data_IF_644594216034
#
_entry.id   IF_644594216034
#
_cell.length_a   1.000
_cell.length_b   1.000
_cell.length_c   1.000
_cell.angle_alpha   90.00
_cell.angle_beta   90.00
_cell.angle_gamma   90.00
#
_symmetry.space_group_name_H-M   'P 1'
#
loop_
_entity.id
_entity.type
_entity.pdbx_description
1 polymer ?
#
# COMPACT_ATOMS: atom_id res chain seq x y z
N UNK A 1 -6.22 3.71 -25.39
CA UNK A 1 -7.42 3.57 -24.25
C UNK A 1 -7.47 5.48 -23.79
N UNK A 2 -6.03 6.49 -24.18
CA UNK A 2 -7.06 7.92 -23.08
C UNK A 2 -8.27 8.32 -24.90
N UNK A 3 -8.39 7.70 -25.75
CA UNK A 3 -9.46 8.22 -26.46
C UNK A 3 -10.88 8.10 -25.81
N UNK A 4 -11.08 6.70 -25.59
CA UNK A 4 -12.07 5.69 -24.92
C UNK A 4 -12.33 6.38 -23.87
N UNK A 5 -11.32 6.75 -23.06
CA UNK A 5 -12.01 7.47 -21.42
C UNK A 5 -12.60 8.84 -21.76
N UNK A 6 -11.68 9.54 -22.64
CA UNK A 6 -12.43 10.81 -23.14
C UNK A 6 -13.58 10.77 -23.50
N UNK A 7 -14.01 9.71 -24.49
CA UNK A 7 -15.52 9.29 -24.92
C UNK A 7 -16.23 9.04 -23.92
N UNK A 8 -16.31 9.03 -22.55
CA UNK A 8 -16.58 8.46 -21.25
C UNK A 8 -16.74 9.32 -20.22
N UNK A 9 -15.90 10.16 -20.46
CA UNK A 9 -16.47 11.56 -19.55
C UNK A 9 -16.65 12.58 -20.44
N UNK A 10 -16.70 12.68 -21.56
CA UNK A 10 -17.86 13.37 -22.26
C UNK A 10 -19.60 13.39 -21.61
N UNK A 11 -19.65 11.96 -21.24
CA UNK A 11 -21.23 11.91 -21.45
C UNK A 11 -21.53 11.06 -19.52
N UNK A 12 -20.18 11.02 -19.13
CA UNK A 12 -20.64 10.75 -17.34
C UNK A 12 -19.62 11.11 -16.83
N UNK A 13 -20.59 11.63 -15.54
CA UNK A 13 -19.27 11.59 -14.65
C UNK A 13 -18.73 10.70 -14.14
N UNK A 14 -17.95 10.98 -13.64
CA UNK A 14 -16.81 9.42 -13.18
C UNK A 14 -15.59 9.80 -12.04
N UNK A 15 -15.11 8.90 -11.08
CA UNK A 15 -13.85 8.90 -10.68
C UNK A 15 -13.16 7.60 -11.02
N UNK A 16 -12.19 8.30 -11.77
CA UNK A 16 -10.72 7.80 -12.24
C UNK A 16 -9.82 6.92 -10.94
N UNK A 17 -9.85 5.76 -10.47
CA UNK A 17 -9.28 5.42 -9.84
C UNK A 17 -7.81 4.86 -10.18
N UNK A 18 -7.27 5.25 -9.48
CA UNK A 18 -4.94 4.72 -9.74
C UNK A 18 -4.79 4.27 -8.55
N UNK A 19 -3.89 3.72 -8.33
CA UNK A 19 -3.29 2.72 -7.33
C UNK A 19 -2.25 3.12 -6.86
N UNK A 20 -1.55 4.71 -6.80
CA UNK A 20 -0.44 5.41 -6.79
C UNK A 20 -0.70 6.86 -6.68
N UNK A 21 -0.25 7.80 -5.57
CA UNK A 21 -0.07 9.31 -5.69
C UNK A 21 0.15 9.74 -7.08
N UNK A 22 1.50 8.97 -7.47
CA UNK A 22 1.93 9.54 -8.43
C UNK A 22 1.60 9.19 -9.78
N UNK A 23 0.57 8.19 -9.91
CA UNK A 23 0.17 7.59 -11.17
C UNK A 23 -1.00 8.90 -11.19
N UNK A 24 -2.08 9.25 -9.96
CA UNK A 24 -2.64 10.71 -10.30
C UNK A 24 -2.45 11.61 -10.59
N UNK A 25 -1.36 11.98 -10.66
CA UNK A 25 -0.78 13.18 -10.73
C UNK A 25 -0.36 13.41 -12.51
N UNK A 26 0.64 12.28 -12.59
CA UNK A 26 1.01 11.94 -13.94
C UNK A 26 -0.30 12.24 -14.53
N UNK A 27 -1.38 10.91 -14.81
CA UNK A 27 -2.30 10.98 -15.11
C UNK A 27 -3.09 12.61 -15.14
N UNK A 28 -3.40 13.05 -14.57
CA UNK A 28 -4.04 14.44 -14.16
C UNK A 28 -3.05 15.28 -15.25
N UNK A 29 -1.97 15.26 -15.37
CA UNK A 29 -1.28 16.06 -16.34
C UNK A 29 -1.62 15.85 -18.01
N UNK A 30 -1.60 14.43 -18.03
CA UNK A 30 -1.31 14.00 -19.38
C UNK A 30 -2.76 14.04 -19.96
N UNK A 31 -3.86 14.34 -19.18
CA UNK A 31 -5.28 14.04 -19.51
C UNK A 31 -5.94 15.42 -19.65
N UNK A 32 -5.46 16.66 -19.12
CA UNK A 32 -5.56 18.08 -18.87
C UNK A 32 -5.06 19.11 -20.03
N UNK A 33 -3.38 17.94 -20.37
CA UNK A 33 -2.94 18.72 -21.53
C UNK A 33 -3.59 18.04 -22.60
N UNK A 34 -4.31 17.04 -23.26
CA UNK A 34 -5.28 16.98 -24.24
C UNK A 34 -6.55 17.00 -24.15
N UNK A 35 -6.84 16.93 -23.18
CA UNK A 35 -8.35 17.26 -23.40
C UNK A 35 -8.20 18.63 -22.46
N UNK A 36 -8.59 19.86 -22.89
CA UNK A 36 -9.57 21.43 -22.39
C UNK A 36 -10.58 21.70 -22.14
N UNK A 37 -11.48 20.84 -22.67
CA UNK A 37 -12.50 21.17 -22.50
C UNK A 37 -13.09 20.36 -21.91
N UNK A 38 -12.54 19.71 -20.88
CA UNK A 38 -12.82 18.74 -19.43
C UNK A 38 -12.46 19.41 -18.15
N UNK A 39 -12.95 19.06 -17.05
CA UNK A 39 -12.16 19.74 -16.19
C UNK A 39 -12.11 18.70 -14.90
N UNK A 40 -10.97 18.41 -14.73
CA UNK A 40 -10.36 17.67 -13.92
C UNK A 40 -10.11 17.89 -12.27
N UNK A 41 -10.27 17.16 -11.67
CA UNK A 41 -9.53 17.79 -9.85
C UNK A 41 -8.91 16.32 -9.52
N UNK A 42 -7.56 16.80 -8.89
CA UNK A 42 -6.90 15.46 -7.96
C UNK A 42 -7.76 15.42 -6.65
N UNK A 43 -7.82 13.56 -5.75
CA UNK A 43 -7.78 13.67 -4.52
C UNK A 43 -7.02 12.39 -4.17
N UNK A 44 -6.12 12.75 -3.36
CA UNK A 44 -5.18 11.46 -2.58
C UNK A 44 -4.52 12.28 -1.38
N UNK A 45 -4.15 11.52 -0.28
CA UNK A 45 -3.98 11.59 0.69
C UNK A 45 -3.06 12.89 1.25
N UNK A 46 -1.98 13.03 0.59
CA UNK A 46 -1.30 13.99 0.53
C UNK A 46 -1.91 15.32 0.15
N UNK A 47 -2.83 15.58 -0.43
CA UNK A 47 -3.25 16.86 -0.52
C UNK A 47 -3.88 17.55 1.15
N UNK A 48 -3.68 18.71 1.09
CA UNK A 48 -4.01 19.02 2.59
C UNK A 48 -6.00 18.88 2.38
N UNK A 49 -5.90 18.77 3.89
CA UNK A 49 -7.83 18.71 3.79
C UNK A 49 -8.62 20.03 3.26
N UNK A 50 -8.29 21.07 3.16
CA UNK A 50 -8.70 22.10 2.41
C UNK A 50 -8.94 21.91 1.03
N UNK A 51 -7.72 21.71 0.45
CA UNK A 51 -7.92 20.92 -0.92
C UNK A 51 -9.18 20.11 -1.46
N UNK A 52 -8.82 18.70 -0.55
CA UNK A 52 -9.50 17.67 -0.62
C UNK A 52 -11.44 18.01 -0.69
N UNK A 53 -11.35 18.96 0.82
CA UNK A 53 -13.00 19.17 0.56
C UNK A 53 -13.56 19.94 -0.40
N UNK A 54 -12.63 20.88 -1.35
CA UNK A 54 -12.69 21.54 -2.23
C UNK A 54 -13.26 20.81 -3.32
N UNK A 55 -12.02 19.67 -3.65
CA UNK A 55 -12.71 18.93 -4.60
C UNK A 55 -13.72 18.18 -4.44
N UNK A 56 -14.15 17.59 -3.48
CA UNK A 56 -15.40 16.91 -3.24
C UNK A 56 -16.56 18.08 -2.92
N UNK A 57 -16.32 19.15 -2.82
CA UNK A 57 -17.73 20.25 -2.88
C UNK A 57 -17.71 20.78 -4.81
N UNK A 58 -16.81 20.84 -5.66
CA UNK A 58 -17.08 20.76 -6.83
C UNK A 58 -17.74 19.95 -7.81
N UNK A 59 -17.10 18.28 -7.43
CA UNK A 59 -18.02 17.32 -8.01
C UNK A 59 -19.45 17.01 -7.49
N UNK A 60 -19.86 17.37 -6.34
CA UNK A 60 -21.07 17.73 -5.52
C UNK A 60 -21.58 18.38 -6.16
N UNK A 61 -21.28 19.50 -6.77
CA UNK A 61 -22.20 20.97 -7.44
C UNK A 61 -21.73 20.97 -8.71
N UNK A 62 -21.50 19.73 -9.43
CA UNK A 62 -21.30 19.22 -11.00
C UNK A 62 -20.44 20.67 -11.48
N UNK A 63 -19.03 20.96 -10.74
CA UNK A 63 -18.42 21.72 -11.40
C UNK A 63 -17.24 21.63 -12.33
N UNK A 64 -16.99 20.27 -12.07
CA UNK A 64 -15.75 19.23 -12.83
C UNK A 64 -16.43 17.73 -13.45
N UNK A 65 -15.73 17.32 -14.46
CA UNK A 65 -16.15 16.11 -15.23
C UNK A 65 -15.98 14.91 -14.52
N UNK A 66 -14.56 15.26 -13.94
CA UNK A 66 -13.97 13.63 -13.63
C UNK A 66 -12.97 13.98 -12.14
N UNK A 67 -13.04 13.40 -11.41
CA UNK A 67 -11.96 12.95 -10.29
C UNK A 67 -10.78 12.05 -10.42
N UNK A 68 -9.66 12.50 -10.14
CA UNK A 68 -8.60 11.39 -10.37
C UNK A 68 -8.17 11.09 -9.14
N UNK A 69 -8.37 10.12 -8.35
CA UNK A 69 -8.08 9.56 -6.78
C UNK A 69 -7.32 8.20 -6.54
N UNK A 70 -6.67 8.09 -5.55
CA UNK A 70 -6.46 7.03 -4.81
C UNK A 70 -7.52 6.44 -3.91
N UNK A 71 -6.92 5.43 -3.28
CA UNK A 71 -8.10 4.80 -2.14
C UNK A 71 -8.85 5.72 -1.00
N UNK A 72 -8.37 7.40 -1.12
CA UNK A 72 -8.95 7.92 -0.21
C UNK A 72 -10.77 8.42 -0.69
N UNK A 73 -11.37 8.05 -2.04
CA UNK A 73 -12.44 7.92 -2.23
C UNK A 73 -13.21 6.55 -2.43
N UNK A 74 -12.34 5.71 -1.99
CA UNK A 74 -12.97 4.08 -2.03
C UNK A 74 -14.31 3.96 -1.22
N UNK A 75 -14.36 5.17 0.34
CA UNK A 75 -14.84 5.24 0.99
C UNK A 75 -15.81 6.40 1.63
N UNK A 76 -16.45 6.82 2.60
CA UNK A 76 -17.31 7.40 2.97
C UNK A 76 -18.07 8.47 2.17
N UNK A 77 -18.11 8.21 0.57
CA UNK A 77 -18.53 9.17 -0.57
C UNK A 77 -20.49 8.52 -1.17
N UNK A 78 -21.36 9.23 -1.09
CA UNK A 78 -22.15 9.11 -1.59
C UNK A 78 -22.70 10.46 -2.23
N UNK A 79 -22.62 10.44 -3.66
CA UNK A 79 -22.77 11.11 -5.05
C UNK A 79 -23.39 10.37 -5.96
N UNK A 80 -25.10 11.24 -5.95
CA UNK A 80 -25.85 10.41 -7.15
C UNK A 80 -25.21 10.99 -7.99
N UNK A 81 -24.55 11.91 -8.14
CA UNK A 81 -23.79 12.50 -10.03
C UNK A 81 -22.82 11.40 -10.16
N UNK A 82 -22.40 10.52 -9.58
CA UNK A 82 -21.85 9.04 -10.48
C UNK A 82 -22.16 8.25 -11.24
N UNK A 83 -22.01 9.09 -12.28
CA UNK A 83 -22.54 7.47 -13.35
C UNK A 83 -21.85 6.53 -13.73
N UNK A 84 -20.32 6.09 -13.41
CA UNK A 84 -19.47 5.59 -13.72
C UNK A 84 -18.30 5.81 -13.05
N UNK A 85 -17.55 4.56 -13.05
CA UNK A 85 -15.80 4.17 -12.79
C UNK A 85 -14.93 3.70 -13.54
N UNK A 86 -13.77 4.54 -13.35
CA UNK A 86 -12.88 3.82 -14.34
C UNK A 86 -11.43 3.54 -13.33
N UNK A 87 -11.26 2.26 -13.25
CA UNK A 87 -9.83 1.83 -12.62
C UNK A 87 -8.96 2.04 -13.67
N UNK A 88 -7.81 2.84 -13.48
CA UNK A 88 -6.40 2.38 -14.21
C UNK A 88 -5.79 1.96 -13.29
N UNK A 89 -5.38 0.51 -14.19
CA UNK A 89 -4.64 -0.59 -12.94
C UNK A 89 -5.94 -1.54 -11.96
N UNK A 90 -5.17 -2.51 -12.04
CA UNK A 90 -6.15 -3.20 -10.93
C UNK A 90 -5.81 -3.16 -9.32
N UNK A 91 -6.60 -2.87 -8.76
CA UNK A 91 -6.69 -2.41 -7.26
C UNK A 91 -6.44 -4.52 -6.85
N UNK A 92 -5.32 -3.92 -5.54
CA UNK A 92 -4.30 -4.99 -5.80
C UNK A 92 -5.63 -6.36 -4.64
N UNK A 93 -6.77 -6.72 -4.86
CA UNK A 93 -7.80 -6.76 -4.27
C UNK A 93 -9.14 -6.82 -4.65
N UNK A 94 -10.14 -8.40 -5.00
CA UNK A 94 -11.27 -8.17 -5.48
C UNK A 94 -12.29 -7.40 -4.67
N UNK A 95 -12.49 -6.87 -3.27
CA UNK A 95 -12.85 -6.67 -2.05
C UNK A 95 -13.07 -4.76 -2.63
N UNK A 96 -11.76 -4.60 -2.63
CA UNK A 96 -11.48 -3.01 -3.21
C UNK A 96 -11.61 -2.21 -4.41
N UNK A 97 -12.18 -3.49 -4.98
CA UNK A 97 -12.57 -3.23 -6.48
C UNK A 97 -14.08 -2.99 -6.57
N UNK A 98 -14.59 -3.96 -5.89
CA UNK A 98 -15.97 -3.94 -5.40
C UNK A 98 -16.44 -2.48 -4.90
N UNK A 99 -15.93 -2.09 -3.40
CA UNK A 99 -15.91 -0.87 -3.19
C UNK A 99 -15.94 0.05 -3.98
N UNK A 100 -14.73 0.23 -4.92
CA UNK A 100 -14.39 1.05 -6.01
C UNK A 100 -15.76 1.60 -7.10
N UNK A 101 -16.62 0.39 -7.43
CA UNK A 101 -17.41 -0.24 -8.11
C UNK A 101 -19.00 0.63 -7.19
N UNK A 102 -18.70 0.01 -6.23
CA UNK A 102 -19.95 0.61 -5.38
C UNK A 102 -20.24 2.22 -5.21
N UNK A 103 -19.03 3.38 -5.92
CA UNK A 103 -19.10 4.91 -5.86
C UNK A 103 -19.96 5.24 -6.82
N UNK A 104 -20.43 3.93 -8.08
CA UNK A 104 -21.55 4.47 -9.17
C UNK A 104 -22.87 4.50 -8.94
N UNK A 105 -23.74 5.15 -9.72
CA UNK A 105 -25.04 4.97 -9.84
C UNK A 105 -25.89 4.13 -8.31
N UNK A 106 -25.91 5.81 -6.93
CA UNK A 106 -26.12 5.45 -5.78
C UNK A 106 -27.80 5.55 -6.59
N UNK A 107 -28.60 5.72 -7.50
CA UNK A 107 -29.80 5.90 -7.53
C UNK A 107 -30.45 4.27 -7.35
N UNK A 108 -31.80 3.95 -6.75
CA UNK A 108 -32.54 3.08 -5.96
C UNK A 108 -32.40 1.98 -7.15
N UNK A 109 -32.62 1.65 -8.47
CA UNK A 109 -32.71 1.15 -9.52
C UNK A 109 -31.61 0.86 -10.97
N UNK A 110 -30.47 1.68 -10.45
CA UNK A 110 -29.19 1.57 -11.51
C UNK A 110 -28.42 0.88 -10.84
N UNK A 111 -27.68 -0.27 -12.02
CA UNK A 111 -26.43 -1.18 -11.60
C UNK A 111 -25.44 -0.04 -11.94
N UNK A 112 -24.46 -0.81 -10.57
CA UNK A 112 -23.20 0.31 -10.58
C UNK A 112 -22.67 -0.55 -11.95
N UNK A 113 -21.80 0.42 -12.50
CA UNK A 113 -20.95 0.54 -14.05
C UNK A 113 -19.39 1.33 -13.69
N UNK A 114 -18.44 0.26 -14.21
CA UNK A 114 -17.11 0.11 -14.02
C UNK A 114 -16.29 0.14 -15.52
N UNK A 115 -15.06 0.72 -16.02
CA UNK A 115 -14.28 0.12 -16.85
C UNK A 115 -13.15 -0.12 -15.92
N UNK A 116 -12.34 -1.19 -16.03
CA UNK A 116 -10.96 -1.57 -15.84
C UNK A 116 -9.91 -1.42 -17.00
N UNK A 117 -9.03 -0.57 -16.72
CA UNK A 117 -7.95 -0.60 -17.83
C UNK A 117 -6.53 -1.14 -17.43
N UNK A 118 -6.04 -2.06 -18.23
CA UNK A 118 -4.94 -2.54 -17.41
C UNK A 118 -3.87 -1.51 -18.43
N UNK A 119 -2.73 -1.35 -17.25
CA UNK A 119 -1.67 -0.84 -17.92
C UNK A 119 -0.63 -1.69 -18.36
N UNK A 120 -0.16 -2.81 -17.79
CA UNK A 120 0.45 -3.64 -18.68
C UNK A 120 -0.23 -5.03 -19.21
N UNK A 121 0.90 -6.16 -19.48
CA UNK A 121 0.34 -7.62 -19.94
C UNK A 121 -0.07 -8.60 -19.30
N UNK A 122 0.54 -8.36 -17.66
CA UNK A 122 -0.04 -9.36 -16.43
C UNK A 122 -0.83 -8.64 -15.65
N UNK A 123 -1.16 -6.93 -16.06
CA UNK A 123 -2.30 -6.31 -14.96
C UNK A 123 -3.87 -6.63 -16.02
N UNK A 124 -3.74 -7.31 -17.19
CA UNK A 124 -4.51 -8.25 -17.78
C UNK A 124 -5.57 -8.97 -17.28
N UNK A 125 -4.62 -10.02 -16.95
CA UNK A 125 -4.63 -11.23 -16.15
C UNK A 125 -5.11 -10.78 -14.91
N UNK A 126 -4.57 -9.82 -14.50
CA UNK A 126 -5.42 -9.28 -13.14
C UNK A 126 -6.82 -9.01 -12.98
N UNK A 127 -6.69 -8.19 -14.18
CA UNK A 127 -8.45 -7.80 -14.16
C UNK A 127 -9.38 -8.79 -14.49
N UNK A 128 -8.65 -9.99 -15.70
CA UNK A 128 -9.67 -11.02 -16.05
C UNK A 128 -9.92 -11.75 -14.53
N UNK A 129 -8.86 -11.87 -13.73
CA UNK A 129 -9.21 -12.98 -12.28
C UNK A 129 -10.25 -11.77 -11.09
N UNK A 130 -10.11 -10.79 -11.22
CA UNK A 130 -11.25 -9.49 -10.59
C UNK A 130 -12.54 -10.11 -10.98
N UNK A 131 -12.91 -10.27 -12.55
CA UNK A 131 -13.85 -10.04 -13.22
C UNK A 131 -14.72 -11.82 -12.94
N UNK A 132 -13.68 -12.39 -13.04
CA UNK A 132 -14.05 -14.11 -12.35
C UNK A 132 -14.50 -14.57 -11.29
N UNK A 133 -13.59 -13.57 -9.73
CA UNK A 133 -14.25 -13.40 -9.06
C UNK A 133 -15.51 -12.83 -8.55
N UNK A 134 -15.52 -11.86 -9.34
CA UNK A 134 -16.69 -11.19 -9.02
C UNK A 134 -18.20 -12.02 -9.17
N UNK A 135 -17.78 -12.42 -10.61
CA UNK A 135 -18.98 -13.18 -11.07
C UNK A 135 -19.26 -14.65 -10.29
N UNK A 136 -18.40 -15.30 -9.64
CA UNK A 136 -17.97 -16.23 -8.84
C UNK A 136 -18.78 -16.10 -7.23
N UNK A 137 -19.00 -14.51 -7.02
CA UNK A 137 -19.36 -13.90 -5.61
C UNK A 137 -18.35 -14.55 -4.62
N UNK A 138 -16.87 -14.60 -5.21
CA UNK A 138 -15.52 -14.88 -4.69
C UNK A 138 -15.18 -14.31 -3.66
N UNK A 139 -14.99 -13.34 -2.86
CA UNK A 139 -14.27 -12.10 -2.56
C UNK A 139 -12.92 -12.14 -1.37
N UNK A 140 -11.85 -11.11 -1.29
CA UNK A 140 -10.89 -11.68 -0.44
C UNK A 140 -11.41 -12.42 1.03
N UNK A 141 -10.84 -13.49 1.44
CA UNK A 141 -10.77 -13.68 2.86
C UNK A 141 -9.85 -12.42 3.44
N UNK A 142 -10.36 -12.20 4.59
CA UNK A 142 -9.64 -11.51 5.90
C UNK A 142 -8.99 -12.72 6.51
N UNK A 143 -7.98 -12.89 6.91
CA UNK A 143 -7.17 -13.58 7.73
C UNK A 143 -7.34 -12.93 8.93
N UNK A 144 -7.72 -13.83 10.21
CA UNK A 144 -7.59 -13.11 11.32
C UNK A 144 -6.29 -12.92 11.71
N UNK A 145 -6.51 -11.64 12.47
CA UNK A 145 -5.37 -10.82 12.50
C UNK A 145 -5.29 -11.14 14.18
N UNK A 146 -4.07 -11.85 14.48
CA UNK A 146 -3.25 -12.07 15.41
C UNK A 146 -2.95 -10.97 16.69
N UNK A 147 -3.22 -10.38 17.87
CA UNK A 147 -3.00 -9.25 18.68
C UNK A 147 -1.71 -9.17 18.63
N UNK A 148 -1.53 -8.07 18.43
CA UNK A 148 0.39 -7.60 18.03
C UNK A 148 0.48 -7.14 19.10
N UNK A 149 1.80 -7.45 20.15
CA UNK A 149 2.78 -6.94 21.19
C UNK A 149 2.82 -5.82 21.73
N UNK A 150 2.68 -4.75 20.74
CA UNK A 150 3.01 -3.12 20.81
C UNK A 150 1.66 -2.59 21.76
N UNK A 151 0.52 -3.38 20.66
CA UNK A 151 -0.98 -2.30 20.80
C UNK A 151 -1.10 -3.51 22.60
N UNK A 152 -0.87 -4.64 23.12
CA UNK A 152 -1.21 -5.11 24.25
C UNK A 152 0.17 -4.27 24.77
N UNK A 153 1.23 -3.74 24.55
CA UNK A 153 1.92 -3.12 26.00
C UNK A 153 1.72 -1.57 25.58
N UNK A 154 1.04 -1.05 24.81
CA UNK A 154 0.25 0.30 24.54
C UNK A 154 -1.47 0.21 25.59
N UNK A 155 -1.47 -0.86 25.41
CA UNK A 155 -3.11 -1.16 26.48
C UNK A 155 -2.64 -0.91 27.74
N UNK A 156 -1.42 -2.10 28.19
CA UNK A 156 -0.68 -2.33 30.11
C UNK A 156 -0.69 -0.63 30.25
N UNK A 157 0.17 0.29 29.43
CA UNK A 157 0.49 1.37 30.15
C UNK A 157 -1.05 2.20 29.90
N UNK A 158 -1.62 2.58 29.10
CA UNK A 158 -2.56 3.00 29.40
C UNK A 158 -3.67 2.83 30.89
N UNK A 159 -3.61 1.77 31.09
CA UNK A 159 -4.19 1.39 32.23
C UNK A 159 -3.89 1.71 33.53
N UNK A 160 -2.33 1.21 33.10
CA UNK A 160 -1.80 1.79 34.24
C UNK A 160 -1.40 2.77 34.86
N UNK A 161 -1.87 3.88 33.77
CA UNK A 161 -2.19 5.28 33.80
C UNK A 161 -3.53 5.96 34.84
N UNK A 162 -4.36 4.88 34.69
CA UNK A 162 -5.75 5.17 34.79
C UNK A 162 -5.68 4.74 36.56
N UNK A 163 -6.54 3.57 36.38
CA UNK A 163 -6.77 2.76 37.98
C UNK A 163 -5.63 1.54 38.35
N UNK A 164 -4.68 1.36 37.49
CA UNK A 164 -3.48 -0.10 37.11
C UNK A 164 -3.92 -0.95 37.19
N UNK A 165 -3.57 -2.35 37.23
CA UNK A 165 -3.87 -3.49 37.04
C UNK A 165 -3.52 -4.44 37.35
N UNK A 166 -3.78 -5.70 37.95
CA UNK A 166 -3.61 -6.86 38.78
C UNK A 166 -2.94 -7.97 37.06
N UNK A 167 -2.21 -8.39 37.29
CA UNK A 167 -1.66 -9.42 35.73
C UNK A 167 -2.61 -10.31 35.46
N UNK A 168 -3.24 -11.12 36.57
CA UNK A 168 -3.96 -12.13 36.65
C UNK A 168 -5.51 -11.80 36.41
N UNK A 169 -5.96 -10.77 36.44
CA UNK A 169 -7.16 -10.58 36.47
C UNK A 169 -7.71 -10.10 35.23
N UNK A 170 -6.64 -9.55 34.35
CA UNK A 170 -6.11 -8.55 33.86
C UNK A 170 -6.12 -9.35 32.45
N UNK A 171 -5.27 -10.87 32.19
CA UNK A 171 -5.11 -11.48 31.63
C UNK A 171 -6.61 -12.37 31.22
N UNK A 172 -7.31 -12.64 31.92
CA UNK A 172 -8.29 -13.21 32.16
C UNK A 172 -9.50 -12.44 31.36
N UNK A 173 -9.37 -11.07 31.45
CA UNK A 173 -10.17 -10.02 30.34
C UNK A 173 -9.48 -10.10 29.19
N UNK A 174 -8.55 -10.51 28.75
CA UNK A 174 -7.51 -9.88 27.55
C UNK A 174 -8.06 -11.27 26.93
N UNK A 175 -7.79 -12.15 26.95
CA UNK A 175 -8.26 -13.74 26.49
C UNK A 175 -9.87 -13.63 25.98
N UNK A 176 -10.34 -13.21 26.24
CA UNK A 176 -12.42 -13.35 26.22
C UNK A 176 -11.73 -12.27 24.87
N UNK A 177 -10.68 -11.55 24.26
CA UNK A 177 -10.69 -10.82 23.16
C UNK A 177 -10.15 -11.30 21.95
N UNK A 178 -11.25 -11.48 20.61
CA UNK A 178 -11.25 -12.06 19.71
C UNK A 178 -9.26 -12.51 19.27
N UNK A 179 -8.58 -11.45 19.15
CA UNK A 179 -7.19 -11.31 18.89
C UNK A 179 -6.03 -12.07 19.51
N UNK A 180 -6.82 -11.97 20.72
CA UNK A 180 -5.58 -12.75 22.04
C UNK A 180 -6.10 -13.59 22.75
N UNK A 181 -7.29 -14.28 22.05
CA UNK A 181 -7.64 -15.54 22.43
C UNK A 181 -6.85 -17.10 22.84
N UNK A 182 -5.10 -16.93 21.76
CA UNK A 182 -4.84 -17.81 22.04
C UNK A 182 -3.42 -17.33 22.85
N UNK A 183 -3.33 -16.40 23.40
CA UNK A 183 -2.33 -15.66 24.18
C UNK A 183 -1.89 -16.80 25.64
N UNK A 184 -1.06 -17.11 25.73
CA UNK A 184 -0.22 -17.72 26.80
C UNK A 184 -0.30 -17.21 27.97
N UNK A 185 -0.38 -17.28 28.85
CA UNK A 185 0.13 -16.62 30.53
C UNK A 185 1.27 -16.27 30.54
N UNK A 186 2.28 -16.99 30.24
CA UNK A 186 3.76 -17.11 30.38
C UNK A 186 4.40 -15.85 29.30
N UNK A 187 3.68 -15.87 28.45
CA UNK A 187 3.97 -14.77 27.42
C UNK A 187 3.17 -13.16 27.61
N UNK A 188 2.24 -13.37 28.54
CA UNK A 188 1.76 -12.06 28.49
C UNK A 188 2.63 -11.54 29.57
N UNK A 189 2.98 -12.59 30.51
CA UNK A 189 4.03 -12.19 31.78
C UNK A 189 5.34 -11.52 31.18
N UNK A 190 5.72 -12.41 30.21
CA UNK A 190 7.35 -11.40 29.17
C UNK A 190 6.55 -10.40 29.00
N UNK A 191 5.88 -9.87 28.46
CA UNK A 191 5.05 -8.58 27.87
C UNK A 191 4.57 -7.86 28.67
N UNK A 192 4.49 -8.05 29.86
CA UNK A 192 4.12 -7.06 31.57
C UNK A 192 5.48 -6.91 32.09
N UNK A 193 6.47 -7.78 31.82
CA UNK A 193 7.82 -7.71 32.50
C UNK A 193 8.70 -6.21 31.48
N UNK A 194 8.26 -6.44 29.98
CA UNK A 194 8.94 -5.74 28.90
C UNK A 194 8.50 -4.43 29.44
N UNK A 195 7.09 -4.19 29.66
CA UNK A 195 6.10 -3.06 29.75
C UNK A 195 6.78 -2.03 31.34
N UNK A 196 7.16 -2.88 32.01
CA UNK A 196 7.45 -2.57 33.48
C UNK A 196 9.09 -1.93 34.03
N UNK A 197 9.88 -2.59 32.97
CA UNK A 197 10.90 -2.18 33.06
C UNK A 197 12.24 -2.22 31.83
N UNK A 198 11.31 -2.42 30.60
CA UNK A 198 11.91 -2.44 29.45
C UNK A 198 12.59 -3.51 29.01
N UNK A 199 12.82 -5.09 29.77
CA UNK A 199 13.34 -6.28 29.45
C UNK A 199 14.33 -6.03 30.25
N UNK A 200 15.05 -7.31 29.65
CA UNK A 200 16.61 -7.80 30.49
C UNK A 200 17.85 -6.64 29.82
N UNK A 201 17.62 -6.16 28.38
CA UNK A 201 18.23 -5.05 28.31
C UNK A 201 18.43 -4.02 29.18
N UNK A 202 17.63 -2.97 29.28
CA UNK A 202 17.11 -2.01 30.05
C UNK A 202 17.03 -1.74 31.44
N UNK A 203 16.94 -3.17 32.46
CA UNK A 203 16.28 -3.38 33.75
C UNK A 203 17.29 -2.93 34.84
N UNK A 204 18.55 -2.74 34.18
CA UNK A 204 19.31 -2.07 34.83
C UNK A 204 19.70 -0.33 34.88
N UNK A 205 18.46 0.12 33.97
CA UNK A 205 18.53 1.44 34.31
C UNK A 205 17.21 1.96 34.73
N UNK A 206 17.42 2.83 35.86
CA UNK A 206 16.14 2.77 37.00
C UNK A 206 15.05 4.16 35.91
N UNK A 207 15.61 5.05 34.64
CA UNK A 207 15.20 5.82 33.97
C UNK A 207 14.15 5.24 33.29
N UNK A 208 14.45 3.82 33.04
CA UNK A 208 13.60 3.06 31.83
C UNK A 208 12.37 2.37 32.54
N UNK A 209 11.95 1.98 33.70
CA UNK A 209 11.37 1.92 34.63
C UNK A 209 9.97 2.34 34.59
N UNK A 210 9.15 2.23 34.08
CA UNK A 210 7.76 3.22 33.88
C UNK A 210 6.81 2.71 34.79
N UNK A 211 6.61 1.33 35.00
CA UNK A 211 5.44 1.12 36.15
C UNK A 211 6.27 0.74 37.50
N UNK A 212 5.60 0.52 38.61
CA UNK A 212 5.60 0.33 39.74
C UNK A 212 4.70 -0.91 40.23
N UNK A 213 5.16 -1.71 41.48
CA UNK A 213 3.98 -2.36 41.61
C UNK A 213 3.64 -2.37 43.13
N UNK A 214 2.46 -2.25 43.67
CA UNK A 214 1.92 -1.92 44.85
C UNK A 214 1.99 -3.31 45.72
N UNK A 215 1.97 -2.93 46.87
CA UNK A 215 1.76 -4.49 47.49
C UNK A 215 0.42 -4.81 47.44
N UNK A 216 -0.39 -4.71 46.73
CA UNK A 216 -1.54 -5.61 46.16
C UNK A 216 -1.57 -6.10 44.93
N UNK A 217 -0.05 -5.93 44.74
CA UNK A 217 0.14 -6.55 42.94
C UNK A 217 -0.48 -5.90 41.89
N UNK A 218 -0.65 -4.68 42.13
CA UNK A 218 -0.91 -3.41 40.97
C UNK A 218 -0.30 -3.01 40.45
N UNK A 219 0.00 -2.85 39.02
CA UNK A 219 1.06 -2.47 38.45
C UNK A 219 0.35 -0.80 38.15
N UNK A 220 1.16 0.18 38.25
CA UNK A 220 0.79 1.92 38.25
C UNK A 220 1.90 2.18 37.50
N UNK A 221 1.65 3.44 36.85
CA UNK A 221 3.06 4.33 36.45
C UNK A 221 3.70 4.34 37.74
N UNK A 222 4.71 4.66 37.21
CA UNK A 222 5.76 5.33 38.34
C UNK A 222 5.60 6.73 39.12
N UNK A 223 5.57 7.84 37.50
CA UNK A 223 5.65 9.00 37.86
C UNK A 223 4.89 9.86 37.23
N UNK A 224 4.56 10.85 37.60
CA UNK A 224 3.74 11.68 36.70
C UNK A 224 4.35 12.34 35.26
N UNK A 225 5.58 12.06 35.14
CA UNK A 225 6.14 12.84 34.03
C UNK A 225 5.99 11.59 32.85
N UNK A 226 5.89 10.05 33.31
CA UNK A 226 6.17 8.82 32.37
C UNK A 226 5.04 8.99 31.86
N UNK A 227 3.74 9.44 33.18
CA UNK A 227 2.30 9.42 32.83
C UNK A 227 1.64 10.83 31.84
N UNK A 228 2.49 11.25 31.71
CA UNK A 228 2.34 12.43 30.78
C UNK A 228 2.66 12.18 29.57
N UNK A 229 3.77 11.16 29.17
CA UNK A 229 4.76 11.08 28.06
C UNK A 229 3.68 10.13 27.71
N UNK A 230 2.82 8.85 28.18
CA UNK A 230 2.38 7.77 28.19
C UNK A 230 1.12 8.56 27.57
N UNK A 231 0.40 8.91 28.31
CA UNK A 231 -0.93 9.63 27.57
C UNK A 231 -1.02 10.73 26.39
N UNK A 232 0.39 10.92 26.06
CA UNK A 232 0.56 12.43 24.73
C UNK A 232 0.88 11.37 23.33
N UNK A 233 1.54 10.07 23.64
CA UNK A 233 1.71 8.97 22.96
C UNK A 233 0.90 8.17 22.56
N UNK A 234 -0.71 8.41 22.87
CA UNK A 234 -1.61 7.56 23.29
C UNK A 234 -2.35 7.58 21.37
N UNK A 235 -2.11 6.20 20.90
CA UNK A 235 -1.94 5.84 19.28
C UNK A 235 -1.43 5.06 18.88
N UNK A 236 -1.34 4.88 17.18
CA UNK A 236 -0.27 3.98 16.82
C UNK A 236 0.91 4.37 16.47
N UNK A 237 1.77 4.00 16.70
CA UNK A 237 3.27 4.84 16.39
C UNK A 237 3.62 4.52 14.87
N UNK A 238 3.48 6.26 14.16
CA UNK A 238 3.92 5.78 13.07
C UNK A 238 4.97 7.17 12.60
N UNK A 239 5.99 5.98 12.45
CA UNK A 239 6.93 5.98 11.60
C UNK A 239 7.14 7.06 10.60
N UNK A 240 6.33 7.94 10.19
CA UNK A 240 6.44 8.82 9.02
C UNK A 240 6.65 10.30 9.42
N UNK A 241 7.88 11.15 9.36
CA UNK A 241 7.94 12.20 9.37
C UNK A 241 7.59 12.94 7.91
N UNK A 242 6.11 13.90 7.84
CA UNK A 242 5.73 13.84 5.95
C UNK A 242 6.39 15.29 6.45
N UNK A 243 6.72 16.27 5.44
CA UNK A 243 7.17 17.16 4.96
C UNK A 243 6.25 18.41 4.50
N UNK A 244 5.80 19.06 4.83
CA UNK A 244 5.03 20.24 4.44
C UNK A 244 5.43 20.63 2.83
N UNK A 245 4.63 20.86 1.88
CA UNK A 245 4.46 21.54 0.71
C UNK A 245 4.04 22.83 0.32
N UNK A 246 4.40 23.88 0.63
CA UNK A 246 3.71 25.15 0.77
C UNK A 246 3.65 26.38 -0.71
N UNK A 247 2.78 26.86 -1.31
CA UNK A 247 2.62 27.97 -1.96
C UNK A 247 2.34 29.35 -1.39
N UNK A 248 3.32 30.28 -1.01
CA UNK A 248 3.04 31.83 -0.26
C UNK A 248 2.65 31.02 0.67
N UNK A 249 1.25 31.21 1.08
CA UNK A 249 0.56 31.20 2.24
C UNK A 249 -0.09 29.91 2.57
N UNK A 250 -0.52 29.44 1.48
CA UNK A 250 -1.20 28.17 1.39
C UNK A 250 -0.63 26.94 1.33
N UNK A 251 -1.28 25.64 2.14
CA UNK A 251 -0.74 24.46 2.46
C UNK A 251 -1.31 23.63 0.80
N UNK A 252 -0.25 22.93 0.28
CA UNK A 252 -0.65 22.37 -0.77
C UNK A 252 -0.64 21.25 -0.30
N UNK A 253 -0.06 20.34 0.68
CA UNK A 253 -0.16 18.86 1.34
C UNK A 253 1.39 18.96 1.60
N UNK A 254 1.24 17.58 1.88
CA UNK A 254 2.37 16.57 2.36
C UNK A 254 3.50 15.60 1.75
N UNK A 255 4.87 15.34 1.46
CA UNK A 255 5.37 14.50 0.71
C UNK A 255 6.07 13.67 2.45
N UNK A 256 6.57 12.99 1.67
CA UNK A 256 7.29 11.70 2.40
C UNK A 256 8.60 12.59 2.41
N UNK A 257 9.48 12.38 4.20
CA UNK A 257 10.96 12.78 4.26
C UNK A 257 12.05 12.42 3.06
N UNK A 258 11.65 11.27 2.51
CA UNK A 258 12.72 10.66 1.86
C UNK A 258 12.33 11.52 0.32
N UNK A 259 11.44 12.00 0.26
CA UNK A 259 11.34 12.80 -0.96
C UNK A 259 13.07 14.10 -0.94
N UNK A 260 12.81 14.43 0.33
CA UNK A 260 14.28 15.59 0.58
C UNK A 260 15.53 14.66 -0.40
N UNK A 261 15.73 13.91 -0.26
CA UNK A 261 16.86 12.48 -0.96
C UNK A 261 17.11 13.49 -2.17
N UNK A 262 15.69 13.48 -2.69
CA UNK A 262 16.03 13.72 -4.00
C UNK A 262 15.60 15.05 -4.64
N UNK A 263 15.52 15.86 -4.04
CA UNK A 263 14.80 17.19 -4.22
C UNK A 263 16.09 18.15 -4.01
N UNK A 264 15.98 19.68 -4.97
CA UNK A 264 17.14 20.24 -4.47
C UNK A 264 16.24 22.10 -4.76
N UNK A 265 16.89 23.05 -4.28
CA UNK A 265 16.44 24.09 -4.92
C UNK A 265 16.26 24.53 -5.74
N UNK A 266 15.53 25.14 -6.85
CA UNK A 266 15.21 25.38 -8.28
C UNK A 266 14.47 23.95 -8.94
N UNK A 267 14.51 22.69 -8.31
CA UNK A 267 14.11 21.46 -9.08
C UNK A 267 12.57 21.88 -8.98
N UNK A 268 12.25 21.74 -10.38
CA UNK A 268 10.62 21.25 -10.72
C UNK A 268 9.84 20.01 -10.62
N UNK A 269 8.70 20.13 -9.73
CA UNK A 269 8.24 19.19 -9.44
C UNK A 269 6.54 19.28 -10.16
N UNK A 270 5.57 18.31 -10.21
CA UNK A 270 4.15 18.41 -9.59
C UNK A 270 3.47 17.56 -8.89
N UNK A 271 2.49 18.97 -7.99
CA UNK A 271 2.08 18.71 -7.02
C UNK A 271 0.78 18.65 -6.88
N UNK A 272 -0.49 18.46 -6.74
CA UNK A 272 -1.87 19.10 -6.23
C UNK A 272 -2.10 19.22 -7.89
N UNK A 273 -2.02 18.83 -8.75
CA UNK A 273 -2.11 19.08 -10.45
C UNK A 273 -1.34 20.07 -10.69
N UNK A 274 -0.51 21.17 -9.99
CA UNK A 274 0.02 22.22 -10.70
C UNK A 274 1.69 22.30 -10.63
N UNK A 275 2.44 22.42 -11.94
CA UNK A 275 3.62 22.72 -11.64
C UNK A 275 4.27 23.50 -10.73
N UNK A 276 5.21 23.30 -10.04
CA UNK A 276 5.74 24.15 -8.99
C UNK A 276 7.59 23.93 -9.10
N UNK A 277 8.02 25.16 -8.86
CA UNK A 277 9.50 25.20 -8.26
C UNK A 277 10.05 25.35 -7.03
N UNK A 278 11.08 24.61 -6.47
CA UNK A 278 11.33 24.45 -4.83
C UNK A 278 12.13 25.66 -4.69
N UNK A 279 11.25 26.57 -3.91
CA UNK A 279 12.16 27.81 -3.62
C UNK A 279 13.56 27.82 -2.44
N UNK A 280 13.19 27.07 -0.98
CA UNK A 280 13.74 26.45 -0.15
C UNK A 280 13.04 25.44 0.47
N UNK A 281 14.11 25.00 1.06
CA UNK A 281 13.60 23.56 1.83
C UNK A 281 14.58 23.46 3.69
N UNK A 282 13.64 23.44 4.14
CA UNK A 282 13.75 23.40 5.64
C UNK A 282 13.10 21.99 6.33
N UNK A 283 13.74 21.47 7.84
CA UNK A 283 13.06 20.70 8.69
C UNK A 283 11.92 19.96 7.98
N UNK A 284 11.23 20.91 7.82
CA UNK A 284 9.76 20.30 8.30
C UNK A 284 8.74 21.03 6.64
N UNK A 285 9.38 21.77 5.84
CA UNK A 285 9.06 22.66 4.80
C UNK A 285 9.50 22.31 3.67
N UNK A 286 8.74 22.40 2.62
CA UNK A 286 9.52 22.45 1.22
C UNK A 286 7.86 24.02 0.69
N UNK A 287 9.11 25.23 0.95
CA UNK A 287 8.16 26.41 0.09
C UNK A 287 8.56 26.17 -1.66
N UNK A 288 7.12 26.66 -1.94
CA UNK A 288 7.33 26.40 -3.74
C UNK A 288 7.06 27.94 -4.12
N UNK A 289 7.05 27.71 -5.37
CA UNK A 289 6.43 28.82 -6.50
C UNK A 289 5.31 28.10 -7.69
N UNK A 290 4.63 28.73 -8.29
CA UNK A 290 4.12 27.96 -9.60
C UNK A 290 4.95 28.59 -10.52
N UNK A 291 4.72 27.54 -11.62
CA UNK A 291 5.64 27.47 -12.91
C UNK A 291 4.33 27.32 -14.05
N UNK A 292 4.38 27.77 -15.02
CA UNK A 292 3.94 28.15 -16.55
C UNK A 292 4.59 26.65 -17.03
N UNK A 293 5.47 26.12 -16.96
CA UNK A 293 6.36 24.80 -17.23
C UNK A 293 5.55 24.09 -17.18
N UNK A 294 4.79 22.97 -17.73
CA UNK A 294 4.42 21.78 -17.03
C UNK A 294 5.74 20.95 -16.98
N UNK A 295 5.64 20.73 -15.68
CA UNK A 295 6.85 19.25 -15.58
C UNK A 295 6.36 17.78 -15.47
N UNK A 296 6.72 16.79 -16.01
CA UNK A 296 6.68 15.45 -15.29
C UNK A 296 7.37 14.86 -14.19
N UNK A 297 7.98 15.41 -13.29
CA UNK A 297 8.35 15.41 -12.09
C UNK A 297 7.16 15.42 -11.12
N UNK A 298 7.54 14.17 -10.23
CA UNK A 298 6.50 14.24 -9.38
C UNK A 298 7.08 13.08 -7.93
N UNK A 299 6.55 13.61 -6.66
CA UNK A 299 7.67 13.65 -5.62
C UNK A 299 7.24 11.64 -5.51
N UNK A 300 8.79 11.47 -4.81
CA UNK A 300 8.35 9.65 -4.74
C UNK A 300 7.59 9.73 -3.30
N UNK A 301 6.46 8.85 -3.38
CA UNK A 301 5.96 8.14 -2.18
C UNK A 301 6.07 7.40 -2.03
N UNK A 302 6.61 6.99 -1.06
CA UNK A 302 7.04 5.70 -0.15
C UNK A 302 5.93 5.43 0.67
N UNK A 303 5.19 4.10 0.32
CA UNK A 303 3.97 3.73 1.30
C UNK A 303 2.93 3.49 -0.01
N UNK A 304 1.80 2.26 0.52
CA UNK A 304 1.18 1.92 -0.38
C UNK A 304 1.40 0.37 -1.00
N UNK A 305 2.49 -0.14 -0.21
CA UNK A 305 2.85 -1.61 -0.87
C UNK A 305 1.75 -2.59 -0.93
N UNK A 306 0.26 -2.05 -1.28
CA UNK A 306 -0.90 -3.55 -0.93
C UNK A 306 -0.14 -4.41 -2.09
N UNK A 307 0.15 -5.75 -1.25
CA UNK A 307 0.03 -6.83 -2.28
C UNK A 307 -0.98 -6.94 -2.75
N UNK A 308 -0.51 -7.99 -4.00
CA UNK A 308 -1.70 -9.13 -4.51
C UNK A 308 -2.47 -10.03 -3.58
N UNK A 309 -4.35 -10.01 -3.54
CA UNK A 309 -4.70 -10.76 -2.63
C UNK A 309 -4.29 -12.54 -2.85
N UNK A 310 -4.23 -13.43 -2.03
CA UNK A 310 -4.09 -14.73 -2.55
C UNK A 310 -5.32 -15.20 -3.35
N UNK A 311 -6.49 -14.52 -2.86
CA UNK A 311 -7.48 -14.94 -3.86
C UNK A 311 -7.48 -14.71 -5.58
N UNK A 312 -6.45 -13.66 -5.81
CA UNK A 312 -6.20 -12.95 -6.59
C UNK A 312 -5.22 -13.72 -7.50
N UNK A 313 -4.26 -13.75 -6.99
CA UNK A 313 -3.04 -14.55 -7.25
C UNK A 313 -3.29 -16.17 -7.53
N UNK A 314 -4.15 -16.68 -7.09
CA UNK A 314 -4.32 -17.88 -7.32
C UNK A 314 -5.63 -18.32 -8.52
N UNK A 315 -6.15 -16.80 -8.45
CA UNK A 315 -6.82 -16.64 -9.94
C UNK A 315 -6.05 -16.65 -11.23
N UNK A 316 -5.28 -15.82 -10.83
CA UNK A 316 -4.37 -15.99 -11.99
C UNK A 316 -3.48 -17.19 -12.92
N UNK A 317 -3.15 -17.33 -11.40
CA UNK A 317 -2.69 -19.16 -12.37
C UNK A 317 -3.66 -20.49 -12.71
N UNK A 318 -4.93 -20.07 -11.79
CA UNK A 318 -6.05 -21.01 -12.35
C UNK A 318 -6.08 -20.63 -14.22
N UNK A 319 -6.16 -19.09 -14.53
CA UNK A 319 -6.14 -19.14 -15.70
C UNK A 319 -4.34 -19.31 -16.54
N UNK A 320 -3.62 -19.56 -16.16
CA UNK A 320 -2.57 -19.67 -16.64
C UNK A 320 -2.42 -21.50 -16.85
N UNK A 321 -3.13 -22.39 -15.87
CA UNK A 321 -3.51 -23.82 -16.12
C UNK A 321 -4.50 -23.65 -17.31
N UNK A 322 -5.68 -23.33 -17.56
CA UNK A 322 -6.60 -23.53 -17.95
C UNK A 322 -6.19 -23.37 -19.92
N UNK A 323 -5.30 -22.47 -19.72
CA UNK A 323 -4.45 -22.44 -21.13
C UNK A 323 -5.61 -21.75 -22.42
N UNK A 324 -6.53 -21.47 -22.15
CA UNK A 324 -7.48 -20.52 -23.04
C UNK A 324 -7.28 -19.02 -23.65
N UNK A 325 -6.40 -19.36 -24.27
CA UNK A 325 -6.01 -17.63 -24.50
C UNK A 325 -6.30 -17.44 -25.39
N UNK A 326 -6.98 -18.27 -26.38
CA UNK A 326 -7.28 -17.84 -28.18
C UNK A 326 -8.61 -16.81 -28.25
N UNK A 327 -8.95 -16.59 -27.24
CA UNK A 327 -10.16 -14.87 -27.11
C UNK A 327 -9.53 -13.95 -26.52
N UNK A 328 -8.27 -13.87 -26.59
CA UNK A 328 -7.57 -12.79 -25.72
C UNK A 328 -6.85 -12.25 -26.95
N UNK A 329 -6.69 -10.87 -26.55
CA UNK A 329 -5.85 -10.17 -27.82
C UNK A 329 -4.77 -10.43 -28.29
N UNK A 330 -4.45 -10.38 -29.46
CA UNK A 330 -3.31 -10.92 -30.00
C UNK A 330 -1.77 -10.78 -29.60
N UNK A 331 -1.65 -9.43 -29.04
CA UNK A 331 -0.52 -9.20 -27.85
C UNK A 331 0.10 -9.59 -26.94
N UNK A 332 -1.09 -10.38 -26.02
CA UNK A 332 -1.39 -11.32 -25.31
C UNK A 332 -0.90 -12.91 -25.07
N UNK A 333 -1.63 -13.34 -26.20
CA UNK A 333 -1.64 -14.24 -26.94
C UNK A 333 0.07 -14.32 -27.32
N UNK A 334 0.47 -13.91 -27.99
CA UNK A 334 2.10 -13.79 -28.62
C UNK A 334 2.83 -13.89 -27.22
N UNK A 335 2.23 -12.62 -26.13
CA UNK A 335 3.45 -12.87 -25.02
C UNK A 335 3.28 -14.45 -23.78
N UNK A 336 1.66 -14.82 -24.00
CA UNK A 336 2.20 -16.42 -23.49
C UNK A 336 2.97 -16.99 -23.98
N UNK A 337 2.31 -17.22 -25.22
CA UNK A 337 3.39 -18.75 -26.23
C UNK A 337 4.96 -18.31 -26.48
N UNK A 338 5.03 -17.02 -26.06
CA UNK A 338 6.90 -16.70 -25.98
C UNK A 338 7.07 -17.23 -24.48
N UNK A 339 6.64 -16.99 -23.66
CA UNK A 339 6.90 -17.55 -22.30
C UNK A 339 7.10 -19.72 -22.40
N UNK A 340 6.13 -19.69 -23.23
CA UNK A 340 5.56 -21.61 -23.18
C UNK A 340 6.89 -22.16 -24.16
N UNK A 341 6.89 -21.02 -25.39
CA UNK A 341 8.45 -21.26 -26.27
C UNK A 341 9.65 -21.37 -25.68
N UNK A 342 10.03 -20.87 -24.40
CA UNK A 342 11.27 -20.30 -23.63
C UNK A 342 11.38 -21.29 -22.30
N UNK A 343 10.08 -21.40 -21.80
CA UNK A 343 10.21 -22.41 -20.33
C UNK A 343 8.80 -22.86 -20.29
N UNK A 344 7.93 -22.63 -19.09
CA UNK A 344 6.61 -23.31 -18.88
C UNK A 344 5.89 -21.71 -18.22
N UNK A 345 4.26 -21.73 -18.36
CA UNK A 345 3.52 -21.18 -17.54
C UNK A 345 3.78 -21.59 -16.17
N UNK A 346 3.69 -20.53 -15.23
CA UNK A 346 2.95 -20.69 -13.81
C UNK A 346 1.95 -22.11 -13.30
N UNK A 347 1.63 -22.37 -12.29
CA UNK A 347 0.77 -23.18 -11.97
C UNK A 347 0.41 -23.31 -10.82
N UNK A 348 -0.58 -23.57 -10.48
CA UNK A 348 -0.66 -24.09 -8.61
C UNK A 348 -0.43 -25.40 -8.49
N UNK A 349 -0.10 -25.26 -7.35
CA UNK A 349 0.90 -26.03 -6.32
C UNK A 349 2.44 -26.44 -7.39
N UNK A 350 2.65 -25.57 -8.12
CA UNK A 350 4.06 -25.51 -8.48
C UNK A 350 4.97 -24.13 -8.55
N UNK A 351 6.19 -24.33 -8.25
CA UNK A 351 6.97 -23.06 -7.90
C UNK A 351 7.71 -23.39 -9.35
N UNK A 352 7.56 -22.27 -9.89
CA UNK A 352 8.32 -21.95 -11.31
C UNK A 352 9.69 -21.17 -10.64
N UNK A 353 11.23 -21.96 -11.00
CA UNK A 353 12.51 -21.37 -10.95
C UNK A 353 12.57 -21.41 -12.27
N UNK A 354 13.14 -20.30 -12.51
CA UNK A 354 14.45 -19.80 -13.53
C UNK A 354 15.43 -19.04 -13.40
N UNK A 355 16.49 -20.18 -14.12
CA UNK A 355 17.79 -18.96 -13.98
C UNK A 355 18.80 -18.50 -15.65
N UNK A 356 19.22 -17.70 -15.42
CA UNK A 356 20.04 -16.91 -16.69
C UNK A 356 21.17 -16.44 -16.40
N UNK A 357 21.92 -16.48 -16.96
CA UNK A 357 23.25 -15.35 -17.23
C UNK A 357 22.63 -14.03 -17.07
N UNK A 358 23.24 -13.07 -16.43
CA UNK A 358 23.74 -11.94 -16.64
C UNK A 358 24.81 -10.88 -16.19
N UNK A 359 25.22 -10.50 -17.44
CA UNK A 359 26.41 -10.16 -17.03
C UNK A 359 27.84 -11.13 -16.22
N UNK A 360 28.32 -10.60 -15.62
CA UNK A 360 29.29 -11.46 -14.85
C UNK A 360 28.47 -12.37 -13.69
N UNK A 361 27.08 -12.58 -13.52
CA UNK A 361 26.65 -13.30 -12.68
C UNK A 361 25.78 -14.26 -13.04
N UNK A 362 24.79 -14.29 -12.40
CA UNK A 362 23.40 -15.19 -12.99
C UNK A 362 21.95 -14.52 -12.23
N UNK A 363 20.67 -14.51 -13.05
CA UNK A 363 19.04 -14.85 -11.89
C UNK A 363 19.19 -15.38 -11.63
N UNK A 364 18.64 -15.86 -10.50
CA UNK A 364 17.71 -16.79 -10.22
C UNK A 364 16.29 -16.53 -9.66
N UNK A 365 15.19 -16.51 -10.61
CA UNK A 365 14.00 -15.65 -10.78
C UNK A 365 13.57 -16.89 -9.88
N UNK A 366 11.98 -16.68 -8.85
CA UNK A 366 11.34 -17.54 -8.85
C UNK A 366 9.94 -17.31 -8.39
N UNK A 367 9.34 -17.85 -9.41
CA UNK A 367 7.70 -17.44 -9.28
C UNK A 367 6.74 -18.19 -8.61
N UNK A 368 6.20 -17.23 -7.37
CA UNK A 368 5.91 -17.67 -6.05
C UNK A 368 4.27 -17.35 -6.22
N UNK A 369 4.08 -16.05 -6.63
CA UNK A 369 2.31 -15.79 -6.68
C UNK A 369 1.84 -15.53 -5.51
N UNK A 370 2.67 -14.98 -4.25
CA UNK A 370 2.53 -14.85 -2.90
C UNK A 370 2.79 -13.44 -2.83
N UNK A 371 2.38 -12.57 -3.49
CA UNK A 371 2.46 -10.97 -2.92
C UNK A 371 3.81 -10.81 -2.33
N UNK A 372 3.91 -9.54 -2.43
CA UNK A 372 5.16 -8.85 -2.51
C UNK A 372 6.24 -8.67 -0.78
N UNK A 373 4.88 -8.71 -0.05
CA UNK A 373 5.77 -9.59 1.51
C UNK A 373 5.73 -10.16 1.41
N UNK A 374 5.10 -11.17 0.64
CA UNK A 374 5.29 -12.78 0.86
C UNK A 374 7.13 -13.25 0.38
N UNK A 375 6.72 -12.58 -0.91
CA UNK A 375 8.28 -12.67 -1.56
C UNK A 375 9.65 -12.05 -0.93
N UNK A 376 9.29 -10.73 0.09
CA UNK A 376 10.55 -9.97 0.62
C UNK A 376 11.05 -10.59 1.60
N UNK A 377 10.14 -11.39 2.39
CA UNK A 377 10.33 -12.83 3.11
C UNK A 377 10.74 -13.57 2.95
N UNK A 378 10.56 -14.55 1.68
CA UNK A 378 11.72 -15.49 0.83
C UNK A 378 12.82 -15.08 0.47
N UNK A 379 12.65 -13.97 -0.14
CA UNK A 379 14.04 -13.33 -0.84
C UNK A 379 14.98 -13.55 0.71
N UNK A 380 14.45 -12.78 1.98
CA UNK A 380 15.43 -12.74 2.91
C UNK A 380 16.10 -13.94 3.38
N UNK A 381 15.63 -14.68 3.84
CA UNK A 381 15.67 -16.13 4.23
C UNK A 381 16.31 -17.39 2.92
N UNK A 382 15.89 -16.99 1.74
CA UNK A 382 16.89 -17.28 0.34
C UNK A 382 18.40 -16.65 0.19
N UNK A 383 18.53 -15.43 0.57
CA UNK A 383 19.81 -15.15 0.15
C UNK A 383 20.37 -15.57 1.50
N UNK A 384 20.09 -15.04 3.03
CA UNK A 384 20.99 -16.25 3.78
C UNK A 384 21.28 -17.41 3.51
N UNK A 385 20.51 -18.30 3.23
CA UNK A 385 20.48 -19.81 2.85
C UNK A 385 21.38 -20.03 1.94
N UNK A 386 21.45 -18.92 0.87
CA UNK A 386 22.37 -18.85 -0.51
C UNK A 386 24.02 -18.35 0.36
N UNK A 387 24.39 -17.41 1.36
CA UNK A 387 25.56 -17.03 1.70
C UNK A 387 25.72 -18.18 2.59
N UNK A 388 25.08 -18.88 3.32
CA UNK A 388 25.63 -20.35 4.30
C UNK A 388 25.91 -20.95 3.53
N UNK A 389 25.60 -21.44 2.26
CA UNK A 389 26.17 -22.19 1.24
C UNK A 389 27.57 -21.73 0.36
N UNK A 390 28.03 -21.25 0.44
CA UNK A 390 29.18 -20.08 0.04
C UNK A 390 29.23 -19.25 -1.49
N UNK A 391 27.91 -19.41 -1.89
CA UNK A 391 27.11 -18.56 -2.85
C UNK A 391 27.32 -16.83 -2.61
N UNK A 392 27.50 -15.46 -3.53
CA UNK A 392 27.48 -14.41 -3.29
C UNK A 392 26.44 -13.54 -3.46
N UNK A 393 25.58 -13.51 -3.44
CA UNK A 393 24.33 -12.93 -3.72
C UNK A 393 24.52 -11.31 -3.24
N UNK A 394 24.33 -10.37 -4.17
CA UNK A 394 24.54 -9.32 -4.49
C UNK A 394 23.63 -8.40 -4.25
N UNK A 395 22.62 -8.70 -4.70
CA UNK A 395 21.22 -7.81 -4.37
C UNK A 395 19.77 -9.11 -4.72
N UNK A 396 18.49 -8.26 -4.30
CA UNK A 396 17.20 -9.20 -4.96
C UNK A 396 15.98 -7.85 -5.47
N UNK A 397 15.71 -8.37 -6.15
CA UNK A 397 14.34 -7.60 -7.11
C UNK A 397 13.27 -8.39 -6.60
N UNK A 398 11.88 -7.46 -6.22
CA UNK A 398 10.56 -8.47 -5.81
C UNK A 398 9.56 -7.36 -6.90
N UNK A 399 8.72 -8.24 -6.82
CA UNK A 399 7.10 -8.01 -6.96
C UNK A 399 5.96 -8.64 -6.70
N UNK A 400 4.82 -8.65 -7.19
CA UNK A 400 3.58 -9.46 -6.29
C UNK A 400 3.49 -10.71 -7.30
N UNK A 401 4.56 -11.35 -7.96
CA UNK A 401 4.83 -12.09 -8.73
C UNK A 401 5.56 -13.38 -8.63
N UNK A 402 6.89 -12.60 -8.39
CA UNK A 402 8.19 -13.27 -8.01
C UNK A 402 8.95 -12.41 -7.25
N UNK A 403 10.27 -13.14 -7.09
CA UNK A 403 11.73 -12.65 -6.55
C UNK A 403 12.90 -12.91 -7.52
N UNK A 404 13.41 -12.35 -7.79
CA UNK A 404 14.94 -12.49 -8.34
C UNK A 404 16.09 -12.45 -7.68
N UNK A 405 16.65 -13.10 -7.60
CA UNK A 405 18.06 -12.79 -6.54
C UNK A 405 19.46 -12.83 -7.56
N UNK A 406 19.65 -11.63 -7.60
CA UNK A 406 21.25 -11.53 -8.04
C UNK A 406 22.17 -12.21 -7.82
N UNK A 407 23.33 -13.29 -8.10
CA UNK A 407 24.21 -14.01 -7.68
C UNK A 407 25.49 -14.01 -8.41
N UNK A 408 26.59 -13.63 -7.65
CA UNK A 408 27.73 -13.52 -8.41
C UNK A 408 28.55 -14.46 -9.10
N UNK A 409 27.70 -15.86 -9.84
CA UNK A 409 28.54 -16.94 -10.34
C UNK A 409 27.76 -18.08 -10.92
N UNK A 410 28.24 -18.48 -12.07
CA UNK A 410 27.54 -19.38 -13.03
C UNK A 410 26.61 -20.02 -12.33
N UNK A 411 25.13 -20.00 -13.56
CA UNK A 411 24.62 -20.97 -12.86
C UNK A 411 24.89 -22.52 -12.77
N UNK A 412 25.50 -22.76 -13.81
CA UNK A 412 25.84 -24.30 -13.57
C UNK A 412 26.14 -24.86 -12.28
N UNK A 413 26.19 -24.31 -11.23
CA UNK A 413 26.73 -24.34 -9.60
C UNK A 413 24.99 -24.13 -9.17
N UNK A 414 23.97 -24.96 -9.30
CA UNK A 414 22.90 -24.42 -8.65
C UNK A 414 22.01 -25.53 -9.16
N UNK A 415 22.41 -26.60 -9.90
CA UNK A 415 21.89 -27.93 -9.78
C UNK A 415 22.16 -29.01 -8.94
N UNK A 416 22.61 -28.80 -7.83
CA UNK A 416 22.81 -29.33 -6.23
C UNK A 416 21.21 -29.67 -5.11
#
# INVERSE_FOLDING_TARGET
>A
VLEKIYQILKRNRTIIFVNTRAQAELLFISITKKYKDLKFAIHHGSLSKKIRLETEENMRNNQINAIISTSSLEMGIDWDTISQIINIGTPKGVNRLVQRIGRSNHKYYSVPKAVIVPTNKLEYFECQACINLIKKKKYDLIDEKIGSNDVLCQHLLILSCMYGFESKSLFKEIIKTHPYKNLKYSYFLEIVSFVFDGGYILNNYNKWTKLKKDNRNIYRVNDENNKRNIIMNIGTIIDNSNIRVTLGKKILGDVDQNFLNFIKKGDCFSFSGISVECINISADEIRVKKIKKKTLNVPVYWGGNLSLTKSLTNEILKIFEHNQFENYPSKLQNFVKNQEDKSTLPKQNLVLIESFPYKLGSYLVIYTFRGRQANQTISNLLTRTLIDNGYSPLNYILNDYSLGIFINSKVRDLEG
#
